data_IF_948796912531
#
_entry.id   IF_948796912531
#
_cell.length_a   1.000
_cell.length_b   1.000
_cell.length_c   1.000
_cell.angle_alpha   90.00
_cell.angle_beta   90.00
_cell.angle_gamma   90.00
#
_symmetry.space_group_name_H-M   'P 1'
#
loop_
_entity.id
_entity.type
_entity.pdbx_description
1 polymer ?
#
# COMPACT_ATOMS: atom_id res chain seq x y z
N UNK A 1 -43.96 18.52 29.10
CA UNK A 1 -42.65 17.68 29.77
C UNK A 1 -42.59 16.69 28.48
N UNK A 2 -41.01 17.37 28.48
CA UNK A 2 -39.94 16.80 27.29
C UNK A 2 -39.42 14.95 27.45
N UNK A 3 -39.88 14.49 26.61
CA UNK A 3 -39.35 13.12 26.27
C UNK A 3 -38.24 12.90 25.09
N UNK A 4 -37.38 12.82 25.93
CA UNK A 4 -35.96 12.42 24.96
C UNK A 4 -35.77 11.45 24.19
N UNK A 5 -35.49 11.58 22.98
CA UNK A 5 -35.23 10.99 21.87
C UNK A 5 -33.79 10.45 21.76
N UNK A 6 -33.28 9.39 22.35
CA UNK A 6 -31.97 9.58 22.19
C UNK A 6 -31.49 8.74 21.15
N UNK A 7 -31.14 9.76 19.96
CA UNK A 7 -30.07 9.38 18.91
C UNK A 7 -28.96 9.61 19.36
N UNK A 8 -28.58 7.98 19.29
CA UNK A 8 -26.77 7.33 19.32
C UNK A 8 -26.70 7.31 18.12
N UNK A 9 -25.89 8.86 18.26
CA UNK A 9 -24.68 9.26 16.94
C UNK A 9 -23.42 8.28 17.10
N UNK A 10 -23.11 7.44 15.49
CA UNK A 10 -22.20 7.03 15.49
C UNK A 10 -20.67 7.50 15.65
N UNK A 11 -20.03 6.86 16.39
CA UNK A 11 -18.47 6.78 16.30
C UNK A 11 -18.00 5.52 15.72
N UNK A 12 -18.16 5.14 14.23
CA UNK A 12 -17.62 4.44 14.30
C UNK A 12 -16.04 4.61 14.21
N UNK A 13 -15.11 4.14 15.30
CA UNK A 13 -13.27 4.92 14.63
C UNK A 13 -13.31 4.10 13.80
N UNK A 14 -12.93 4.03 12.83
CA UNK A 14 -11.92 3.50 11.64
C UNK A 14 -11.01 3.10 12.14
N UNK A 15 -10.84 1.86 12.98
CA UNK A 15 -9.91 1.26 13.19
C UNK A 15 -8.92 1.43 12.00
N UNK A 16 -7.83 1.69 11.82
CA UNK A 16 -6.77 1.40 11.01
C UNK A 16 -6.25 0.05 11.16
N UNK A 17 -6.77 -1.03 10.38
CA UNK A 17 -6.12 -2.10 10.46
C UNK A 17 -4.71 -1.86 10.05
N UNK A 18 -3.63 -2.28 10.75
CA UNK A 18 -2.44 -2.37 10.00
C UNK A 18 -2.71 -3.40 9.09
N UNK A 19 -1.45 -3.44 8.00
CA UNK A 19 -1.22 -3.91 6.57
C UNK A 19 -1.52 -5.58 7.04
N UNK A 20 -1.74 -6.45 6.38
CA UNK A 20 -1.55 -8.23 6.80
C UNK A 20 -0.50 -8.20 6.27
N UNK A 21 0.21 -7.05 5.15
CA UNK A 21 1.96 -7.38 4.34
C UNK A 21 2.85 -6.53 5.51
N UNK A 22 2.12 -5.82 6.33
CA UNK A 22 2.88 -4.83 7.57
C UNK A 22 4.12 -5.28 8.26
N UNK A 23 4.69 -6.82 8.19
CA UNK A 23 5.15 -7.61 8.71
C UNK A 23 6.65 -7.86 8.48
N UNK A 24 7.79 -7.08 9.73
CA UNK A 24 9.05 -6.64 9.07
C UNK A 24 9.55 -8.06 8.29
N UNK A 25 10.48 -8.31 7.56
CA UNK A 25 10.60 -9.45 6.61
C UNK A 25 11.11 -9.16 5.15
N UNK A 26 11.21 -10.03 4.34
CA UNK A 26 11.68 -9.69 3.13
C UNK A 26 10.47 -10.34 2.28
N UNK A 27 9.91 -10.19 1.39
CA UNK A 27 9.07 -9.81 0.11
C UNK A 27 9.32 -9.80 -1.05
N UNK A 28 8.55 -10.66 -2.08
CA UNK A 28 8.59 -10.01 -3.62
C UNK A 28 7.82 -8.81 -3.96
N UNK A 29 8.27 -8.00 -5.19
CA UNK A 29 7.33 -7.13 -5.30
C UNK A 29 7.92 -6.67 -6.75
N UNK A 30 6.96 -6.05 -7.64
CA UNK A 30 7.55 -5.67 -9.10
C UNK A 30 7.71 -4.60 -9.19
N UNK A 31 8.51 -4.05 -9.72
CA UNK A 31 8.94 -3.03 -10.57
C UNK A 31 9.33 -3.13 -12.00
N UNK A 32 8.80 -2.34 -13.14
CA UNK A 32 8.66 -2.18 -14.54
C UNK A 32 8.71 -3.81 -15.03
N UNK A 33 7.76 -4.60 -14.70
CA UNK A 33 7.50 -5.93 -15.32
C UNK A 33 8.46 -6.74 -14.56
N UNK A 34 9.64 -6.59 -13.81
CA UNK A 34 10.22 -7.20 -13.24
C UNK A 34 10.30 -7.47 -11.56
N UNK A 35 10.54 -8.71 -11.11
CA UNK A 35 10.04 -9.09 -9.72
C UNK A 35 11.29 -8.68 -8.83
N UNK A 36 11.73 -8.00 -7.79
CA UNK A 36 12.50 -7.87 -6.85
C UNK A 36 12.12 -8.82 -5.84
N UNK A 37 13.27 -9.01 -4.81
CA UNK A 37 12.93 -9.50 -3.44
C UNK A 37 13.48 -7.92 -2.62
N UNK A 38 12.44 -7.49 -1.76
CA UNK A 38 12.71 -6.27 -0.94
C UNK A 38 12.80 -6.53 0.34
N UNK A 39 13.66 -5.68 1.46
CA UNK A 39 13.54 -6.02 2.78
C UNK A 39 12.71 -4.79 3.32
N UNK A 40 11.48 -5.27 4.30
CA UNK A 40 10.64 -4.07 4.87
C UNK A 40 10.46 -3.91 6.17
N UNK A 41 10.14 -2.81 6.59
CA UNK A 41 10.07 -2.85 8.17
C UNK A 41 9.39 -1.36 8.41
N UNK A 42 7.83 -1.78 8.78
CA UNK A 42 7.13 -0.88 9.55
C UNK A 42 7.86 0.31 10.45
N UNK A 43 7.37 1.57 10.05
CA UNK A 43 7.61 2.89 11.04
C UNK A 43 7.06 2.63 12.57
N UNK A 44 7.90 2.83 14.09
CA UNK A 44 6.64 2.74 14.72
C UNK A 44 5.60 4.02 14.65
N UNK A 45 4.51 3.59 14.97
CA UNK A 45 3.27 4.24 14.86
C UNK A 45 3.06 5.37 14.83
N UNK A 46 4.20 6.13 15.99
CA UNK A 46 4.17 7.71 16.86
C UNK A 46 5.56 8.09 15.67
N UNK A 47 5.73 7.86 14.44
CA UNK A 47 6.44 8.35 14.08
C UNK A 47 6.12 8.50 12.48
N UNK A 48 5.28 8.09 11.60
CA UNK A 48 4.99 7.86 10.70
C UNK A 48 4.06 8.96 10.14
N UNK A 49 3.30 9.96 11.30
CA UNK A 49 2.41 11.29 10.82
C UNK A 49 3.84 12.34 10.59
N UNK A 50 4.62 12.50 10.91
CA UNK A 50 6.39 12.89 11.48
C UNK A 50 6.78 13.03 10.16
N UNK A 51 7.01 11.77 9.82
CA UNK A 51 7.69 11.50 8.46
C UNK A 51 7.03 12.51 7.54
N UNK A 52 5.97 11.78 7.56
CA UNK A 52 4.76 12.22 6.19
C UNK A 52 4.62 13.91 5.89
N UNK A 53 4.55 14.41 7.27
CA UNK A 53 4.85 15.94 7.27
C UNK A 53 5.95 16.14 6.93
N UNK A 54 6.77 15.90 7.16
CA UNK A 54 8.83 16.29 7.00
C UNK A 54 9.29 15.75 5.36
N UNK A 55 8.96 14.63 4.87
CA UNK A 55 10.06 13.86 4.05
C UNK A 55 9.03 14.86 2.46
N UNK A 56 9.65 15.07 1.66
CA UNK A 56 8.86 15.36 0.32
C UNK A 56 8.86 14.60 -0.86
N UNK A 57 9.90 13.68 -0.18
CA UNK A 57 10.45 12.34 -1.40
C UNK A 57 10.40 11.27 -0.83
N UNK A 58 8.77 10.46 -0.62
CA UNK A 58 8.45 9.69 0.19
C UNK A 58 8.11 8.74 -1.18
N UNK A 59 9.10 7.53 -1.43
CA UNK A 59 8.34 6.40 -2.70
C UNK A 59 7.06 6.05 -1.91
N UNK A 60 6.43 5.08 -3.49
CA UNK A 60 5.03 4.41 -3.14
C UNK A 60 5.20 3.23 -3.30
N UNK A 61 4.77 2.42 -2.40
CA UNK A 61 4.88 0.92 -2.48
C UNK A 61 3.12 0.66 -2.71
N UNK A 62 2.37 0.11 -3.80
CA UNK A 62 1.16 0.11 -3.88
C UNK A 62 0.96 -1.54 -3.64
N UNK A 63 0.05 -1.75 -2.62
CA UNK A 63 -0.61 -3.52 -1.93
C UNK A 63 -2.31 -3.16 -2.09
N UNK A 64 -2.62 -4.54 -2.35
CA UNK A 64 -3.91 -5.35 -1.70
C UNK A 64 -4.38 -5.79 -1.27
N UNK A 65 -4.17 -5.68 0.36
CA UNK A 65 -4.07 -6.54 1.26
C UNK A 65 -6.08 -6.82 1.06
N UNK A 66 -7.22 -6.50 0.65
CA UNK A 66 -7.88 -7.01 0.24
C UNK A 66 -8.51 -8.26 -0.65
N UNK A 67 -7.31 -8.25 -1.39
CA UNK A 67 -6.84 -9.02 -2.82
C UNK A 67 -6.71 -10.38 -2.21
N UNK A 68 -6.25 -10.83 -1.21
CA UNK A 68 -5.57 -12.11 -0.39
C UNK A 68 -6.39 -13.21 -0.94
N UNK A 69 -5.92 -13.96 -2.11
CA UNK A 69 -6.79 -15.39 -2.50
C UNK A 69 -7.71 -14.78 -3.38
N UNK A 70 -7.59 -13.60 -3.97
CA UNK A 70 -8.74 -13.29 -4.86
C UNK A 70 -8.37 -13.32 -6.21
N UNK A 71 -6.69 -12.88 -6.80
CA UNK A 71 -6.24 -12.64 -7.96
C UNK A 71 -6.79 -14.17 -8.63
N UNK A 72 -6.72 -14.53 -9.74
CA UNK A 72 -6.91 -15.43 -10.43
C UNK A 72 -6.07 -16.60 -10.19
N UNK A 73 -5.99 -17.39 -9.85
CA UNK A 73 -5.69 -18.80 -8.81
C UNK A 73 -5.48 -18.69 -8.20
N UNK A 74 -6.60 -17.82 -7.25
CA UNK A 74 -5.85 -17.71 -5.67
C UNK A 74 -4.92 -17.23 -5.51
N UNK A 75 -4.24 -16.91 -6.15
CA UNK A 75 -2.95 -16.14 -5.65
C UNK A 75 -3.19 -14.59 -4.94
N UNK A 76 -1.95 -14.03 -4.39
CA UNK A 76 -2.25 -12.72 -3.39
C UNK A 76 -1.69 -12.16 -4.18
N UNK A 77 -1.54 -10.73 -4.18
CA UNK A 77 -1.29 -9.25 -4.93
C UNK A 77 0.33 -9.20 -4.73
N UNK A 78 1.05 -9.31 -5.62
CA UNK A 78 2.21 -8.73 -5.00
C UNK A 78 2.50 -7.53 -5.34
N UNK A 79 2.99 -7.17 -4.23
CA UNK A 79 3.35 -5.48 -4.34
C UNK A 79 3.58 -4.72 -5.68
N UNK A 80 3.67 -3.59 -5.89
CA UNK A 80 4.28 -2.66 -6.95
C UNK A 80 4.98 -1.72 -6.47
N UNK A 81 5.89 -1.16 -6.74
CA UNK A 81 7.19 -0.06 -6.19
C UNK A 81 6.99 1.12 -7.54
N UNK A 82 7.41 2.40 -7.13
CA UNK A 82 7.25 3.59 -7.47
C UNK A 82 8.88 3.80 -8.04
N UNK A 83 10.01 2.91 -7.84
CA UNK A 83 11.25 3.55 -7.76
C UNK A 83 12.13 2.59 -7.04
N UNK A 84 13.60 2.11 -7.72
CA UNK A 84 14.89 1.63 -7.75
C UNK A 84 15.61 1.84 -7.32
N UNK A 85 17.11 1.46 -6.90
CA UNK A 85 18.05 2.33 -6.74
C UNK A 85 18.41 2.35 -8.08
N UNK A 86 19.08 3.69 -7.90
CA UNK A 86 19.48 4.20 -9.47
C UNK A 86 18.05 4.62 -10.01
N UNK A 87 17.06 5.04 -10.09
CA UNK A 87 15.69 5.16 -10.36
C UNK A 87 14.70 6.36 -8.70
N UNK A 88 15.51 7.49 -8.68
CA UNK A 88 14.34 7.79 -7.78
C UNK A 88 14.59 7.47 -6.56
N UNK A 89 15.10 6.23 -5.81
CA UNK A 89 14.87 5.58 -4.64
C UNK A 89 15.25 6.65 -3.49
N UNK A 90 13.82 6.92 -2.68
CA UNK A 90 14.14 6.80 -0.87
C UNK A 90 14.41 5.84 -0.36
N UNK A 91 14.72 5.26 0.78
CA UNK A 91 14.73 4.20 1.76
C UNK A 91 13.37 4.46 2.54
N UNK A 92 12.94 5.65 2.45
CA UNK A 92 11.23 5.89 3.28
C UNK A 92 10.10 5.38 2.01
N UNK A 93 8.99 4.31 2.02
CA UNK A 93 8.28 4.21 1.53
C UNK A 93 6.42 4.37 2.26
N UNK A 94 5.40 5.24 1.75
CA UNK A 94 4.01 5.10 1.54
C UNK A 94 3.16 3.83 1.60
N UNK A 95 2.72 3.58 2.02
CA UNK A 95 1.67 2.33 1.79
C UNK A 95 0.44 3.18 0.87
N UNK A 96 -0.08 2.45 -0.21
CA UNK A 96 -1.39 3.26 -1.24
C UNK A 96 -1.91 1.63 -1.32
N UNK A 97 -2.88 1.40 -0.82
CA UNK A 97 -3.39 0.59 -0.98
C UNK A 97 -4.56 0.45 -2.37
N UNK A 98 -4.62 -0.11 -2.97
CA UNK A 98 -5.64 -0.56 -4.10
C UNK A 98 -6.74 -1.10 -3.61
N UNK A 99 -7.89 -0.15 -4.32
CA UNK A 99 -9.34 -0.81 -4.28
C UNK A 99 -9.56 -1.47 -5.65
N UNK A 100 -9.84 -2.30 -6.28
CA UNK A 100 -10.62 -2.88 -7.27
C UNK A 100 -11.97 -2.06 -7.38
N UNK A 101 -12.34 -2.06 -8.20
CA UNK A 101 -13.84 -1.47 -8.51
C UNK A 101 -14.88 -3.02 -9.53
N UNK A 102 -13.44 -4.14 -10.18
CA UNK A 102 -14.03 -4.88 -10.60
C UNK A 102 -13.31 -6.17 -10.13
N UNK A 103 -13.49 -7.16 -10.75
CA UNK A 103 -12.19 -8.54 -10.55
C UNK A 103 -10.83 -7.99 -10.35
N UNK A 104 -9.85 -8.08 -8.82
CA UNK A 104 -8.87 -7.85 -9.12
C UNK A 104 -7.48 -8.72 -9.69
N UNK A 105 -6.71 -7.93 -10.10
CA UNK A 105 -5.61 -8.57 -11.09
C UNK A 105 -4.80 -7.95 -11.18
N UNK A 106 -3.17 -9.10 -11.33
CA UNK A 106 -1.97 -8.25 -10.96
C UNK A 106 -1.10 -6.87 -11.52
N UNK A 107 -1.05 -5.86 -11.12
CA UNK A 107 -0.30 -5.29 -11.75
C UNK A 107 1.35 -5.35 -11.98
N UNK A 108 2.33 -5.46 -12.79
CA UNK A 108 3.56 -5.41 -12.26
C UNK A 108 4.40 -3.89 -13.09
N UNK A 109 3.38 -2.68 -13.34
CA UNK A 109 4.36 -1.29 -12.61
C UNK A 109 3.49 -0.48 -12.40
N UNK A 110 4.17 0.66 -11.92
CA UNK A 110 2.94 1.70 -11.00
C UNK A 110 2.56 2.22 -12.29
N UNK A 111 3.45 2.76 -13.66
CA UNK A 111 2.24 3.98 -14.46
C UNK A 111 1.39 2.57 -15.24
N UNK A 112 1.10 1.37 -14.61
CA UNK A 112 -0.27 1.07 -14.99
C UNK A 112 -0.95 0.78 -14.20
N UNK A 113 -0.84 0.82 -12.98
CA UNK A 113 -1.52 1.38 -11.68
C UNK A 113 -1.81 2.70 -12.09
N UNK A 114 -1.30 3.86 -11.77
CA UNK A 114 -1.76 5.20 -12.86
C UNK A 114 -2.81 5.27 -13.52
N UNK A 115 -2.41 4.98 -14.68
CA UNK A 115 -3.29 4.96 -15.56
C UNK A 115 -4.47 4.00 -15.31
N UNK A 116 -4.73 2.77 -14.63
CA UNK A 116 -6.12 2.08 -14.31
C UNK A 116 -6.48 3.31 -13.50
N UNK A 117 -6.35 4.28 -12.46
CA UNK A 117 -6.77 4.40 -11.26
C UNK A 117 -7.20 5.82 -12.03
N UNK A 118 -6.35 6.61 -13.06
CA UNK A 118 -7.21 7.77 -13.88
C UNK A 118 -8.22 6.99 -15.27
N UNK A 119 -8.28 6.01 -15.12
CA UNK A 119 -9.53 4.61 -15.99
C UNK A 119 -10.48 4.79 -14.75
N UNK A 120 -10.33 4.91 -13.93
CA UNK A 120 -11.26 5.11 -12.80
C UNK A 120 -11.77 3.27 -12.64
N UNK A 121 -10.76 2.54 -12.77
CA UNK A 121 -10.96 1.22 -12.67
C UNK A 121 -10.38 0.59 -11.49
N UNK A 122 -9.51 1.50 -10.64
CA UNK A 122 -9.58 1.40 -9.29
C UNK A 122 -9.48 2.70 -9.00
N UNK A 123 -9.53 2.93 -7.18
CA UNK A 123 -9.45 3.67 -5.99
C UNK A 123 -7.70 3.00 -5.61
N UNK A 124 -7.31 4.30 -5.49
CA UNK A 124 -5.70 4.32 -4.31
C UNK A 124 -6.11 5.10 -3.22
N UNK A 125 -5.62 3.85 -2.27
CA UNK A 125 -6.43 5.16 -0.98
C UNK A 125 -4.77 4.92 -0.21
N UNK A 126 -3.95 6.09 0.46
CA UNK A 126 -2.90 6.70 0.64
C UNK A 126 -3.27 6.23 2.42
N UNK A 127 -2.03 5.14 2.98
CA UNK A 127 -2.07 4.98 4.28
C UNK A 127 -1.86 5.69 5.39
N UNK A 128 -1.27 5.92 6.43
CA UNK A 128 -0.35 6.32 7.29
C UNK A 128 0.49 5.48 7.54
N UNK A 129 0.66 4.31 7.08
CA UNK A 129 1.87 3.34 7.53
C UNK A 129 3.00 3.86 6.13
N UNK A 130 4.09 4.07 7.07
CA UNK A 130 5.63 3.86 6.83
C UNK A 130 6.53 2.97 6.62
N UNK A 131 7.21 2.92 5.94
CA UNK A 131 7.68 1.81 5.76
C UNK A 131 9.23 2.51 5.62
N UNK A 132 10.83 1.90 6.30
CA UNK A 132 12.06 1.34 5.83
C UNK A 132 11.91 0.08 4.43
N UNK A 133 11.95 0.98 3.36
CA UNK A 133 12.08 -0.51 2.54
C UNK A 133 13.57 -0.19 1.83
N UNK A 134 14.34 -1.62 1.34
CA UNK A 134 15.55 -1.81 0.94
C UNK A 134 15.78 -3.07 -0.36
N UNK A 135 15.82 -2.68 -1.37
CA UNK A 135 16.01 -3.57 -3.12
C UNK A 135 16.99 -4.38 -2.54
N UNK A 136 17.10 -5.49 -2.86
CA UNK A 136 17.79 -6.72 -2.56
C UNK A 136 18.35 -7.14 -4.23
N UNK A 137 17.47 -6.95 -4.93
CA UNK A 137 17.74 -7.31 -6.58
C UNK A 137 16.63 -8.19 -6.91
N UNK A 138 16.65 -8.41 -7.93
CA UNK A 138 15.72 -9.23 -8.56
C UNK A 138 15.99 -10.62 -8.31
N UNK A 139 14.62 -11.20 -8.51
CA UNK A 139 14.67 -12.78 -7.52
C UNK A 139 14.19 -13.56 -9.19
N UNK A 140 15.58 -14.41 -8.50
CA UNK A 140 16.04 -15.14 -9.50
C UNK A 140 15.22 -16.72 -9.38
#
# INVERSE_FOLDING_TARGET
MIGLVAVFALLGGVASAGSLNGRAGTMPSFYDGTLFTINFKELPPDGEAAVLAQNKSINTIYMCDACEGALPGGQSFVSVLDAIQGDGFNPLWLEVQIVFNTAPQQFTADDEILEAADAGQITLMPTTEVYRCSVLGPKN
#
